data_IF_984939903105
#
_entry.id   IF_984939903105
#
_cell.length_a   1.000
_cell.length_b   1.000
_cell.length_c   1.000
_cell.angle_alpha   90.00
_cell.angle_beta   90.00
_cell.angle_gamma   90.00
#
_symmetry.space_group_name_H-M   'P 1'
#
loop_
_entity.id
_entity.type
_entity.pdbx_description
1 polymer ?
#
# COMPACT_ATOMS: atom_id res chain seq x y z
N UNK A 1 3.57 7.61 8.66
CA UNK A 1 2.28 6.75 9.44
C UNK A 1 1.26 7.46 8.69
N UNK A 2 0.33 8.43 7.39
CA UNK A 2 -0.60 8.85 7.03
C UNK A 2 -0.88 8.48 5.63
N UNK A 3 0.04 7.71 5.32
CA UNK A 3 -0.22 6.97 4.18
C UNK A 3 -0.97 5.93 4.06
N UNK A 4 -0.39 4.82 5.05
CA UNK A 4 -0.61 3.79 5.59
C UNK A 4 -2.31 3.74 6.10
N UNK A 5 -2.43 4.82 6.81
CA UNK A 5 -3.99 4.52 7.63
C UNK A 5 -4.95 4.94 6.13
N UNK A 6 -4.82 6.25 5.71
CA UNK A 6 -4.89 6.32 4.34
C UNK A 6 -5.63 5.12 3.50
N UNK A 7 -4.65 4.44 3.20
CA UNK A 7 -4.68 2.81 2.48
C UNK A 7 -5.76 1.97 3.31
N UNK A 8 -5.67 2.13 4.92
CA UNK A 8 -6.33 1.17 5.62
C UNK A 8 -7.70 1.95 5.68
N UNK A 9 -8.14 3.39 5.76
CA UNK A 9 -9.33 3.85 5.31
C UNK A 9 -9.98 4.07 4.08
N UNK A 10 -9.34 3.39 2.76
CA UNK A 10 -9.56 3.24 1.86
C UNK A 10 -9.57 4.40 0.58
N UNK A 11 -9.12 5.69 1.37
CA UNK A 11 -8.84 6.90 0.47
C UNK A 11 -7.51 6.50 -0.30
N UNK A 12 -6.49 5.66 0.08
CA UNK A 12 -6.00 5.42 -1.29
C UNK A 12 -5.80 3.85 -1.66
N UNK A 13 -5.21 4.10 -3.27
CA UNK A 13 -4.79 2.54 -3.48
C UNK A 13 -3.47 2.49 -3.30
N UNK A 14 -2.85 1.45 -3.65
CA UNK A 14 -2.21 0.56 -3.19
C UNK A 14 -0.95 1.58 -4.21
N UNK A 15 -1.17 1.95 -5.39
CA UNK A 15 -0.21 2.31 -6.26
C UNK A 15 0.09 3.90 -5.83
N UNK A 16 -1.11 4.54 -5.48
CA UNK A 16 -1.33 6.04 -5.00
C UNK A 16 -0.37 5.94 -3.73
N UNK A 17 -0.60 5.13 -2.44
CA UNK A 17 0.43 5.52 -1.29
C UNK A 17 1.99 5.45 -1.96
N UNK A 18 2.27 3.96 -2.67
CA UNK A 18 3.50 3.96 -3.15
C UNK A 18 4.22 4.95 -3.65
N UNK A 19 3.19 5.31 -4.57
CA UNK A 19 3.64 6.82 -5.08
C UNK A 19 4.00 8.07 -4.61
N UNK A 20 3.27 7.79 -3.36
CA UNK A 20 3.16 9.31 -2.67
C UNK A 20 4.30 9.11 -1.38
N UNK A 21 4.44 7.87 -1.48
CA UNK A 21 5.73 7.06 -0.52
C UNK A 21 7.03 7.52 -1.23
N UNK A 22 7.54 7.78 -2.61
CA UNK A 22 8.61 7.77 -3.64
C UNK A 22 8.57 9.13 -3.98
N UNK A 23 7.97 10.37 -3.93
CA UNK A 23 8.14 11.47 -4.40
C UNK A 23 9.35 11.87 -4.47
N UNK A 24 10.07 11.66 -3.68
CA UNK A 24 11.73 11.93 -3.97
C UNK A 24 12.26 11.46 -5.13
N UNK A 25 12.19 10.35 -4.97
CA UNK A 25 12.71 9.29 -5.94
C UNK A 25 12.13 9.29 -7.44
N UNK A 26 10.99 9.50 -7.42
CA UNK A 26 10.54 9.65 -8.89
C UNK A 26 10.71 11.51 -9.71
N UNK A 27 11.25 12.21 -8.73
CA UNK A 27 12.12 13.33 -9.06
C UNK A 27 13.35 13.71 -9.31
N UNK A 28 14.01 12.68 -8.36
CA UNK A 28 15.44 12.13 -8.63
C UNK A 28 15.30 11.43 -10.19
N UNK A 29 14.37 10.12 -10.40
CA UNK A 29 14.69 9.68 -12.08
C UNK A 29 14.20 10.49 -12.85
N UNK A 30 13.49 11.64 -12.71
CA UNK A 30 13.02 12.24 -13.63
C UNK A 30 13.82 13.51 -14.05
N UNK A 31 14.79 13.67 -12.96
CA UNK A 31 16.52 14.40 -13.07
C UNK A 31 17.54 13.66 -13.78
N UNK A 32 17.69 12.26 -13.58
CA UNK A 32 19.05 11.71 -13.62
C UNK A 32 18.63 10.24 -14.53
N UNK A 33 17.51 10.00 -14.84
CA UNK A 33 17.39 9.10 -15.44
C UNK A 33 16.87 7.94 -14.48
N UNK A 34 16.09 6.92 -15.04
CA UNK A 34 15.55 5.19 -14.80
C UNK A 34 16.45 4.66 -14.55
N UNK A 35 17.15 3.90 -13.27
CA UNK A 35 17.81 2.73 -13.40
C UNK A 35 16.89 1.51 -13.58
N UNK A 36 16.70 0.71 -14.75
CA UNK A 36 15.70 -0.30 -14.36
C UNK A 36 15.86 -1.33 -13.29
N UNK A 37 16.93 -1.91 -13.36
CA UNK A 37 17.11 -3.12 -12.59
C UNK A 37 16.79 -2.34 -10.68
N UNK A 38 17.21 -1.47 -10.37
CA UNK A 38 17.13 -0.91 -9.13
C UNK A 38 15.58 -0.39 -9.16
N UNK A 39 15.02 0.13 -9.29
CA UNK A 39 13.61 1.19 -9.32
C UNK A 39 12.45 0.83 -9.53
N UNK A 40 12.92 -0.13 -10.94
CA UNK A 40 11.37 -0.70 -11.12
C UNK A 40 11.04 -2.47 -10.21
N UNK A 41 12.54 -2.58 -9.70
CA UNK A 41 12.40 -3.63 -9.03
C UNK A 41 12.63 -3.20 -7.60
N UNK A 42 12.24 -2.13 -7.18
CA UNK A 42 12.45 -1.46 -5.74
C UNK A 42 10.58 -1.49 -5.82
N UNK A 43 10.22 -0.38 -6.81
CA UNK A 43 8.87 -0.08 -6.97
C UNK A 43 7.81 -1.48 -7.26
N UNK A 44 8.04 -2.44 -7.82
CA UNK A 44 7.20 -3.78 -7.71
C UNK A 44 7.53 -4.31 -6.44
N UNK A 45 8.37 -4.31 -5.79
CA UNK A 45 8.49 -5.46 -4.65
C UNK A 45 7.66 -4.47 -3.74
N UNK A 46 8.05 -3.09 -3.36
CA UNK A 46 7.07 -2.08 -2.35
C UNK A 46 5.70 -2.55 -2.59
N UNK A 47 5.14 -2.14 -3.82
CA UNK A 47 3.75 -2.01 -4.41
C UNK A 47 3.16 -4.27 -3.78
N UNK A 48 4.39 -4.58 -3.77
CA UNK A 48 3.88 -6.02 -3.60
C UNK A 48 3.41 -6.52 -2.35
N UNK A 49 4.41 -5.92 -1.66
CA UNK A 49 3.89 -6.06 0.22
C UNK A 49 3.20 -4.48 0.71
N UNK A 50 3.02 -3.85 0.01
CA UNK A 50 2.20 -2.76 0.55
C UNK A 50 0.75 -3.62 -0.06
N UNK A 51 0.05 -4.17 -0.85
CA UNK A 51 -0.73 -5.07 -1.18
C UNK A 51 -0.84 -5.97 -0.26
N UNK A 52 0.07 -6.82 0.00
CA UNK A 52 -0.01 -7.84 0.60
C UNK A 52 -0.42 -7.46 2.18
N UNK A 53 -0.17 -6.40 2.85
CA UNK A 53 -0.31 -5.52 4.38
C UNK A 53 -1.45 -5.07 4.27
N UNK A 54 -1.76 -4.72 3.07
CA UNK A 54 -3.38 -3.97 3.20
C UNK A 54 -4.37 -5.17 3.17
N UNK A 55 -4.50 -6.71 2.20
CA UNK A 55 -4.94 -7.14 1.72
C UNK A 55 -5.23 -8.14 3.45
N UNK A 56 -4.08 -8.29 3.99
CA UNK A 56 -4.13 -8.66 5.39
C UNK A 56 -4.76 -7.88 6.33
N UNK A 57 -4.76 -6.62 6.33
CA UNK A 57 -5.81 -5.74 7.14
C UNK A 57 -7.44 -6.41 7.21
N UNK A 58 -7.79 -6.00 5.78
CA UNK A 58 -9.29 -6.12 5.60
C UNK A 58 -9.46 -7.07 5.91
N UNK A 59 -8.81 -8.12 5.54
CA UNK A 59 -9.25 -9.73 5.60
C UNK A 59 -9.84 -9.99 7.15
N UNK A 60 -8.51 -9.60 8.26
CA UNK A 60 -8.86 -9.54 9.48
C UNK A 60 -9.87 -8.76 10.14
N UNK A 61 -10.22 -7.62 9.18
CA UNK A 61 -11.05 -6.82 9.75
C UNK A 61 -12.52 -7.38 9.70
N UNK A 62 -12.86 -7.78 8.32
CA UNK A 62 -13.91 -8.30 7.80
C UNK A 62 -14.36 -9.57 8.50
N UNK A 63 -12.87 -10.01 9.00
CA UNK A 63 -13.46 -11.81 9.71
C UNK A 63 -13.99 -11.66 11.06
N UNK A 64 -13.05 -10.20 11.35
CA UNK A 64 -13.51 -9.83 12.97
C UNK A 64 -15.16 -9.47 13.28
N UNK A 65 -15.90 -8.20 12.16
CA UNK A 65 -17.08 -7.73 12.02
C UNK A 65 -18.04 -9.04 11.90
N UNK A 66 -17.64 -10.09 11.22
CA UNK A 66 -18.55 -11.19 11.13
C UNK A 66 -18.47 -12.47 12.13
N UNK A 67 -17.91 -11.83 13.16
CA UNK A 67 -17.84 -12.62 14.68
C UNK A 67 -18.27 -12.16 15.02
N UNK A 68 -18.24 -10.69 14.84
CA UNK A 68 -19.62 -9.64 16.17
C UNK A 68 -20.47 -10.00 15.97
N UNK A 69 -20.92 -10.01 14.60
CA UNK A 69 -22.46 -10.21 14.17
C UNK A 69 -22.85 -11.74 14.57
N UNK A 70 -22.20 -12.66 14.43
CA UNK A 70 -22.33 -13.77 14.93
C UNK A 70 -22.87 -14.17 16.67
N UNK A 71 -22.07 -13.15 17.32
CA UNK A 71 -22.05 -13.36 18.48
C UNK A 71 -23.35 -12.11 19.13
N UNK A 72 -24.10 -11.64 18.15
CA UNK A 72 -24.96 -10.67 18.50
C UNK A 72 -26.62 -11.59 17.90
N UNK A 73 -26.57 -12.20 17.58
CA UNK A 73 -27.49 -13.17 17.40
C UNK A 73 -28.40 -13.81 18.03
#
# INVERSE_FOLDING_TARGET
MVLTLGLIDRRLTVEQAVLLSRLEEEYQIQKWGNIEWAHDYELQELRARTAAGTLFVHLCLESSEDKNKLLQE
#
